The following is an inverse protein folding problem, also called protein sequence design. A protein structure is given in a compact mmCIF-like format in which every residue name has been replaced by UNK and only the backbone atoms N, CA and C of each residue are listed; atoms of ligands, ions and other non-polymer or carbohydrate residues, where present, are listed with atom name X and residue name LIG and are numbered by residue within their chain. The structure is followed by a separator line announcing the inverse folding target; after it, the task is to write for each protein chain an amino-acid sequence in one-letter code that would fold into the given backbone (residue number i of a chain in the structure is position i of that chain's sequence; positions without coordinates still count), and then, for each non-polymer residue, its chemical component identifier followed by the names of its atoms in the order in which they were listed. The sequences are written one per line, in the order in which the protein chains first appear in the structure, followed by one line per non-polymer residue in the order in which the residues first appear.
data_IF_544231507722
#
_entry.id   IF_544231507722
#
_cell.length_a   1.000
_cell.length_b   1.000
_cell.length_c   1.000
_cell.angle_alpha   90.00
_cell.angle_beta   90.00
_cell.angle_gamma   90.00
#
_symmetry.space_group_name_H-M   'P 1'
#
loop_
_entity.id
_entity.type
_entity.pdbx_description
1 polymer ?
#
# COMPACT_ATOMS: atom_id res chain seq x y z
N UNK A 1 -54.22 -59.72 23.23
CA UNK A 1 -54.78 -59.56 21.64
C UNK A 1 -53.42 -58.82 21.06
N UNK A 2 -52.61 -59.63 19.94
CA UNK A 2 -52.68 -61.12 19.14
C UNK A 2 -51.13 -60.90 18.57
N UNK A 3 -50.88 -62.22 18.10
CA UNK A 3 -49.64 -62.64 17.52
C UNK A 3 -49.41 -62.68 16.20
N UNK A 4 -48.15 -62.66 15.39
CA UNK A 4 -47.69 -63.82 15.39
C UNK A 4 -46.24 -63.42 14.27
N UNK A 5 -45.05 -63.61 14.48
CA UNK A 5 -44.36 -63.60 13.75
C UNK A 5 -42.99 -62.94 13.34
N UNK A 6 -41.70 -63.54 13.17
CA UNK A 6 -39.96 -62.84 12.71
C UNK A 6 -39.96 -64.09 11.16
N UNK A 7 -39.82 -64.03 9.95
CA UNK A 7 -38.18 -63.76 9.88
C UNK A 7 -37.76 -63.17 8.49
N UNK A 8 -36.47 -62.86 8.81
CA UNK A 8 -35.26 -62.50 7.62
C UNK A 8 -35.59 -62.56 6.12
N UNK A 9 -34.71 -61.98 5.28
CA UNK A 9 -33.79 -62.39 4.47
C UNK A 9 -33.85 -61.00 3.65
N UNK A 10 -32.15 -61.32 3.07
CA UNK A 10 -32.06 -60.22 1.57
C UNK A 10 -31.19 -58.72 1.81
N UNK A 11 -29.94 -58.36 1.82
CA UNK A 11 -29.36 -57.96 1.12
C UNK A 11 -30.13 -57.07 0.02
N UNK A 12 -30.27 -55.64 -0.36
CA UNK A 12 -30.29 -54.88 -1.29
C UNK A 12 -29.04 -54.00 -1.00
N UNK A 13 -28.35 -53.92 -2.53
CA UNK A 13 -26.95 -52.71 -2.42
C UNK A 13 -27.60 -51.15 -2.89
N UNK A 14 -28.15 -50.68 -1.77
CA UNK A 14 -28.26 -49.14 -2.32
C UNK A 14 -26.58 -48.41 -2.25
N UNK A 15 -25.88 -48.69 -3.29
CA UNK A 15 -25.08 -47.75 -4.05
C UNK A 15 -25.72 -46.95 -4.13
N UNK A 16 -26.02 -45.60 -2.80
CA UNK A 16 -25.92 -44.31 -3.35
C UNK A 16 -24.60 -43.79 -4.09
N UNK A 17 -25.40 -42.70 -5.03
CA UNK A 17 -25.39 -42.77 -6.35
C UNK A 17 -24.43 -41.72 -6.47
N UNK A 18 -22.72 -41.82 -6.61
CA UNK A 18 -22.28 -40.90 -6.85
C UNK A 18 -22.50 -40.36 -8.04
N UNK A 19 -23.17 -39.07 -8.04
CA UNK A 19 -23.60 -37.93 -8.93
C UNK A 19 -21.97 -37.81 -9.41
N UNK A 20 -21.89 -38.27 -11.22
CA UNK A 20 -20.37 -38.05 -11.57
C UNK A 20 -20.29 -35.89 -11.46
N UNK A 21 -19.58 -35.68 -10.54
CA UNK A 21 -19.59 -34.48 -10.66
C UNK A 21 -19.13 -33.75 -12.15
N UNK A 22 -19.85 -33.40 -12.66
CA UNK A 22 -19.46 -32.93 -14.43
C UNK A 22 -18.68 -31.73 -13.94
N UNK A 23 -17.31 -32.05 -13.98
CA UNK A 23 -16.01 -31.48 -14.24
C UNK A 23 -16.39 -29.88 -15.74
N UNK A 24 -17.37 -29.93 -15.84
CA UNK A 24 -17.72 -28.59 -17.13
C UNK A 24 -16.70 -27.51 -16.82
N UNK A 25 -15.78 -27.78 -18.26
CA UNK A 25 -14.73 -26.27 -18.19
C UNK A 25 -14.91 -25.49 -17.94
N UNK A 26 -14.94 -24.91 -16.66
CA UNK A 26 -15.02 -23.20 -16.81
C UNK A 26 -14.85 -21.90 -17.75
N UNK A 27 -15.59 -21.79 -18.66
CA UNK A 27 -15.47 -20.97 -19.29
C UNK A 27 -14.60 -19.95 -19.78
N UNK A 28 -13.51 -19.50 -19.90
CA UNK A 28 -12.43 -18.69 -19.70
C UNK A 28 -13.07 -17.61 -20.59
N UNK A 29 -13.62 -16.48 -19.70
CA UNK A 29 -14.04 -15.00 -20.30
C UNK A 29 -12.80 -14.73 -21.05
N UNK A 30 -11.72 -15.01 -21.99
CA UNK A 30 -11.04 -13.92 -22.53
C UNK A 30 -11.14 -11.65 -22.47
N UNK A 31 -10.27 -11.53 -21.66
CA UNK A 31 -10.25 -10.03 -21.53
C UNK A 31 -9.74 -9.63 -22.95
N UNK A 32 -9.91 -8.46 -23.28
CA UNK A 32 -9.16 -7.46 -24.15
C UNK A 32 -8.09 -7.21 -23.53
N UNK A 33 -6.50 -7.20 -24.80
CA UNK A 33 -5.59 -7.79 -24.08
C UNK A 33 -5.28 -6.16 -23.06
N UNK A 34 -5.43 -5.28 -23.93
CA UNK A 34 -5.31 -3.79 -23.02
C UNK A 34 -5.63 -4.08 -21.21
N UNK A 35 -6.84 -4.88 -21.46
CA UNK A 35 -7.81 -4.99 -19.91
C UNK A 35 -6.38 -5.74 -19.41
N UNK A 36 -6.28 -6.66 -20.04
CA UNK A 36 -5.56 -7.84 -19.26
C UNK A 36 -3.76 -7.56 -18.98
N UNK A 37 -3.37 -6.57 -19.58
CA UNK A 37 -1.90 -5.91 -19.82
C UNK A 37 -2.17 -4.96 -18.28
N UNK A 38 -2.97 -3.93 -18.68
CA UNK A 38 -3.53 -3.53 -17.00
C UNK A 38 -3.95 -4.16 -15.89
N UNK A 39 -4.03 -5.38 -16.02
CA UNK A 39 -4.28 -6.13 -14.52
C UNK A 39 -2.80 -6.75 -14.18
N UNK A 40 -2.06 -7.13 -15.17
CA UNK A 40 -0.63 -7.47 -14.49
C UNK A 40 0.11 -6.33 -14.08
N UNK A 41 0.09 -5.20 -14.77
CA UNK A 41 1.11 -4.13 -13.81
C UNK A 41 -0.02 -3.85 -12.60
N UNK A 42 -0.95 -3.95 -13.03
CA UNK A 42 -1.43 -3.49 -11.18
C UNK A 42 -1.21 -4.54 -10.28
N UNK A 43 -1.47 -5.92 -11.03
CA UNK A 43 -0.27 -6.92 -9.84
C UNK A 43 0.93 -6.53 -9.14
N UNK A 44 1.83 -6.59 -10.56
CA UNK A 44 2.95 -6.10 -10.52
C UNK A 44 3.28 -5.00 -9.35
N UNK A 45 2.89 -3.88 -9.32
CA UNK A 45 2.85 -2.68 -8.71
C UNK A 45 1.93 -2.86 -7.12
N UNK A 46 1.58 -3.76 -7.13
CA UNK A 46 0.94 -4.21 -5.90
C UNK A 46 2.00 -5.29 -5.48
N UNK A 47 2.50 -6.18 -5.64
CA UNK A 47 3.23 -7.23 -5.17
C UNK A 47 4.60 -6.20 -4.65
N UNK A 48 4.93 -5.12 -5.87
CA UNK A 48 6.29 -4.13 -5.26
C UNK A 48 5.98 -3.66 -3.78
N UNK A 49 4.87 -2.87 -3.91
CA UNK A 49 4.94 -1.70 -2.81
C UNK A 49 4.45 -3.34 -1.10
N UNK A 50 4.40 -4.87 -1.22
CA UNK A 50 4.11 -5.50 -0.42
C UNK A 50 5.22 -5.87 -0.02
N UNK A 51 5.97 -6.27 -0.65
CA UNK A 51 7.69 -6.43 -0.44
C UNK A 51 8.28 -5.56 -0.29
N UNK A 52 8.10 -4.08 -0.50
CA UNK A 52 8.73 -3.08 -0.09
C UNK A 52 8.07 -2.53 1.50
N UNK A 53 7.30 -3.04 1.86
CA UNK A 53 6.46 -3.27 3.38
C UNK A 53 7.17 -3.86 4.13
N UNK A 54 7.57 -4.77 3.64
CA UNK A 54 7.91 -6.55 4.35
C UNK A 54 9.25 -5.98 5.12
N UNK A 55 10.36 -5.26 4.28
CA UNK A 55 11.37 -5.35 4.58
C UNK A 55 11.21 -3.87 6.02
N UNK A 56 10.54 -2.96 5.87
CA UNK A 56 10.35 -1.55 6.35
C UNK A 56 8.89 -1.10 6.69
N UNK A 57 8.71 -0.86 7.94
CA UNK A 57 7.81 -0.41 8.71
C UNK A 57 7.63 1.40 7.75
N UNK A 58 6.60 1.76 7.34
CA UNK A 58 6.52 2.92 6.86
C UNK A 58 5.32 3.22 7.10
N UNK A 59 5.64 4.74 8.05
CA UNK A 59 4.26 5.02 8.84
C UNK A 59 3.09 5.82 7.22
N UNK A 60 1.66 6.08 7.73
CA UNK A 60 1.12 6.80 7.31
C UNK A 60 1.43 8.30 6.81
N UNK A 61 2.05 9.11 6.07
CA UNK A 61 2.33 10.14 5.60
C UNK A 61 1.10 11.04 5.18
N UNK A 62 0.53 12.01 5.57
CA UNK A 62 -0.74 12.57 5.10
C UNK A 62 0.32 14.22 4.89
N UNK A 63 -0.49 14.99 3.87
CA UNK A 63 0.11 16.68 3.83
C UNK A 63 -0.70 16.88 5.12
N UNK A 64 0.13 18.44 5.68
CA UNK A 64 -0.42 19.04 6.69
C UNK A 64 0.21 18.41 8.02
N UNK A 65 1.41 16.55 8.23
CA UNK A 65 2.27 16.24 8.98
C UNK A 65 3.82 17.14 8.69
N UNK A 66 4.38 17.34 9.97
CA UNK A 66 5.41 17.92 10.56
C UNK A 66 6.28 16.06 10.48
N UNK A 67 7.36 16.15 9.33
CA UNK A 67 8.25 14.75 9.42
C UNK A 67 9.82 15.25 9.53
N UNK A 68 10.51 14.43 10.48
CA UNK A 68 12.00 14.19 10.41
C UNK A 68 12.06 12.85 9.46
N UNK A 69 12.91 13.17 8.46
CA UNK A 69 13.60 12.33 8.19
C UNK A 69 15.12 11.93 7.79
N UNK A 70 15.13 10.99 8.27
CA UNK A 70 17.07 10.43 7.78
C UNK A 70 17.13 9.69 6.44
N UNK A 71 17.80 10.56 5.46
CA UNK A 71 18.52 10.14 4.33
C UNK A 71 19.83 9.43 4.57
N UNK A 72 20.55 8.82 3.68
CA UNK A 72 21.69 8.67 3.51
C UNK A 72 21.72 9.19 1.70
N UNK A 73 22.94 9.97 1.86
CA UNK A 73 23.39 10.53 0.56
C UNK A 73 24.44 9.94 -0.52
N UNK A 74 24.09 9.54 -1.53
CA UNK A 74 24.82 8.77 -2.63
C UNK A 74 26.23 9.43 -2.66
N UNK A 75 26.46 10.06 -2.75
CA UNK A 75 27.45 10.78 -2.49
C UNK A 75 28.64 10.86 -1.86
N UNK A 76 28.09 10.87 -0.51
CA UNK A 76 28.55 10.73 0.86
C UNK A 76 28.13 9.62 1.77
N UNK A 77 28.44 8.78 1.07
CA UNK A 77 28.31 7.10 1.86
C UNK A 77 28.49 7.17 3.32
N UNK A 78 28.87 8.04 4.20
CA UNK A 78 29.40 7.59 5.53
C UNK A 78 28.16 8.60 6.34
N UNK A 79 27.74 9.41 6.17
CA UNK A 79 26.68 10.83 6.24
C UNK A 79 25.22 10.20 5.91
N UNK A 80 24.45 10.27 6.90
CA UNK A 80 23.59 10.28 7.07
C UNK A 80 23.05 11.53 7.54
N UNK A 81 22.20 12.29 6.83
CA UNK A 81 21.52 13.49 6.75
C UNK A 81 20.01 13.18 7.27
N UNK A 82 19.87 14.56 8.18
CA UNK A 82 18.83 14.64 8.74
C UNK A 82 17.67 15.73 8.46
N UNK A 83 16.39 15.92 7.92
CA UNK A 83 15.78 16.97 7.45
C UNK A 83 14.37 16.73 8.24
N UNK A 84 14.01 18.35 8.69
CA UNK A 84 12.85 18.33 9.41
C UNK A 84 12.22 18.98 8.52
N UNK A 85 11.07 18.77 8.24
CA UNK A 85 9.77 19.48 7.34
C UNK A 85 8.45 19.08 7.33
N UNK A 86 7.12 19.50 6.66
CA UNK A 86 6.01 19.69 6.90
C UNK A 86 5.66 19.32 5.19
N UNK A 87 5.00 18.35 5.39
CA UNK A 87 4.34 17.27 4.13
C UNK A 87 3.56 18.14 3.28
N UNK A 88 3.91 18.69 2.17
CA UNK A 88 2.93 19.46 1.43
C UNK A 88 1.88 18.92 0.15
N UNK A 89 2.90 17.98 0.12
CA UNK A 89 1.99 16.84 -0.98
C UNK A 89 2.00 15.49 -0.80
N UNK A 90 1.23 14.42 -1.01
CA UNK A 90 1.48 13.10 -1.54
C UNK A 90 1.05 12.49 -2.73
N UNK A 91 1.75 11.86 -3.67
CA UNK A 91 1.14 11.15 -4.93
C UNK A 91 1.36 9.93 -4.93
N UNK A 92 0.21 8.69 -4.85
CA UNK A 92 0.44 7.92 -4.60
C UNK A 92 0.19 7.12 -6.21
N UNK A 93 1.27 6.01 -6.35
CA UNK A 93 1.75 5.34 -7.90
C UNK A 93 2.49 4.37 -7.51
N UNK A 94 1.98 3.35 -7.09
CA UNK A 94 2.00 2.31 -6.90
C UNK A 94 4.13 2.59 -5.82
N UNK A 95 4.85 1.38 -6.65
CA UNK A 95 5.83 1.64 -5.82
C UNK A 95 7.04 2.77 -5.82
N UNK A 96 6.18 4.04 -7.10
CA UNK A 96 6.96 5.11 -7.36
C UNK A 96 5.69 6.01 -6.57
N UNK A 97 5.29 5.82 -5.18
CA UNK A 97 4.49 7.08 -4.21
C UNK A 97 5.49 7.97 -3.94
N UNK A 98 5.45 9.10 -4.13
CA UNK A 98 6.35 10.06 -3.11
C UNK A 98 5.32 11.54 -2.55
N UNK A 99 6.45 11.53 -2.06
CA UNK A 99 5.58 12.95 -1.15
C UNK A 99 6.75 14.79 -1.01
N UNK A 100 6.21 15.48 -0.83
CA UNK A 100 7.00 16.50 -1.23
C UNK A 100 7.00 17.46 0.07
N UNK A 101 8.24 17.61 0.93
CA UNK A 101 8.57 18.19 2.20
C UNK A 101 9.15 19.66 1.56
N UNK A 102 8.58 20.53 2.26
CA UNK A 102 8.60 21.59 2.66
C UNK A 102 9.81 22.08 3.65
N UNK A 103 10.81 23.17 3.56
CA UNK A 103 11.49 23.26 4.95
C UNK A 103 12.20 24.87 4.85
N UNK A 104 12.07 25.68 5.52
CA UNK A 104 12.77 26.85 5.61
C UNK A 104 14.49 26.34 6.02
N UNK A 105 15.44 26.60 5.39
CA UNK A 105 17.04 26.54 5.32
C UNK A 105 17.57 28.09 5.27
N UNK A 106 17.77 28.21 6.40
CA UNK A 106 18.84 30.02 6.28
C UNK A 106 18.25 31.08 5.57
N UNK A 107 17.08 31.23 5.53
CA UNK A 107 15.83 31.92 5.42
C UNK A 107 15.02 31.82 4.07
N UNK A 108 15.55 30.63 3.29
CA UNK A 108 15.43 30.16 2.09
C UNK A 108 14.10 28.74 2.10
N UNK A 109 13.41 29.09 1.55
CA UNK A 109 12.55 28.25 1.55
C UNK A 109 12.45 26.87 0.42
N UNK A 110 13.16 25.65 1.00
CA UNK A 110 13.10 24.76 0.18
C UNK A 110 12.24 23.62 0.14
N UNK A 111 12.26 23.18 -1.44
CA UNK A 111 11.13 21.62 -1.27
C UNK A 111 12.06 21.01 -1.89
N UNK A 112 11.55 20.03 -1.25
CA UNK A 112 12.74 18.49 -1.91
C UNK A 112 11.68 17.25 -2.13
N UNK A 113 11.55 16.46 -3.03
CA UNK A 113 10.60 15.28 -3.69
C UNK A 113 11.28 13.86 -3.03
N UNK A 114 10.40 12.98 -2.23
CA UNK A 114 10.91 11.79 -1.82
C UNK A 114 10.39 10.49 -2.08
N UNK A 115 10.86 9.27 -2.80
CA UNK A 115 9.72 8.47 -3.09
C UNK A 115 9.64 7.65 -1.82
N UNK A 116 8.88 6.97 -1.32
CA UNK A 116 8.58 6.77 -0.13
C UNK A 116 9.26 5.25 -0.09
N UNK A 117 8.86 4.77 -0.61
CA UNK A 117 9.54 3.20 -0.33
C UNK A 117 10.97 3.21 -0.80
N UNK A 118 12.02 4.28 -0.87
CA UNK A 118 13.64 4.13 -1.27
C UNK A 118 14.40 3.43 -0.52
N UNK A 119 15.34 2.77 -0.67
CA UNK A 119 16.36 2.57 0.01
C UNK A 119 17.69 3.23 0.77
N UNK A 120 17.11 4.71 0.56
CA UNK A 120 18.29 6.05 0.84
C UNK A 120 17.45 6.11 1.93
N UNK A 121 16.09 6.57 2.14
CA UNK A 121 15.66 6.38 3.43
C UNK A 121 15.57 5.39 4.52
N UNK A 122 16.39 6.01 5.79
CA UNK A 122 16.67 4.81 6.97
C UNK A 122 15.92 5.01 7.92
N UNK A 123 14.91 6.17 8.29
CA UNK A 123 14.34 6.45 8.92
C UNK A 123 13.11 7.77 8.82
N UNK A 124 12.29 7.08 8.82
CA UNK A 124 10.79 8.97 8.96
C UNK A 124 10.02 8.43 10.27
N UNK A 125 9.97 9.70 11.05
CA UNK A 125 9.17 9.88 12.36
C UNK A 125 8.40 10.91 11.68
N UNK A 126 7.19 11.00 12.28
CA UNK A 126 6.08 11.92 12.45
C UNK A 126 6.24 12.44 13.67
N UNK A 127 6.74 13.63 13.51
CA UNK A 127 6.74 14.69 14.99
C UNK A 127 5.34 15.37 15.30
N UNK A 128 4.70 15.96 13.93
CA UNK A 128 3.47 16.66 14.40
C UNK A 128 2.60 16.26 13.25
N UNK A 129 1.28 16.87 13.38
CA UNK A 129 0.18 16.17 12.46
C UNK A 129 -0.73 17.75 12.83
N UNK A 130 -0.16 19.07 11.95
CA UNK A 130 -1.38 20.38 11.69
C UNK A 130 -2.76 19.59 11.09
N UNK A 131 -3.72 20.23 11.28
CA UNK A 131 -4.89 20.05 10.41
C UNK A 131 -5.18 20.82 9.38
N UNK A 132 -4.99 20.40 8.16
CA UNK A 132 -5.40 21.15 7.11
C UNK A 132 -6.43 20.66 6.47
N UNK A 133 -6.75 21.66 5.29
CA UNK A 133 -8.21 21.34 4.58
C UNK A 133 -8.00 21.07 3.09
N UNK A 134 -6.82 21.25 2.33
CA UNK A 134 -7.01 21.10 1.20
C UNK A 134 -5.36 19.89 1.23
N UNK A 135 -5.62 19.09 0.64
CA UNK A 135 -4.96 18.19 -0.13
C UNK A 135 -3.38 18.06 -0.53
N UNK A 136 -3.53 19.31 -1.32
CA UNK A 136 -2.04 19.74 -1.46
C UNK A 136 -1.97 21.33 -0.89
N UNK A 137 -0.48 21.28 -0.42
CA UNK A 137 -0.38 22.36 0.65
C UNK A 137 0.27 23.43 -0.30
N UNK A 138 0.03 24.12 -1.57
CA UNK A 138 1.38 24.72 -2.63
C UNK A 138 0.95 26.22 -1.80
N UNK A 139 -0.21 27.10 -1.43
CA UNK A 139 0.01 28.09 -1.00
C UNK A 139 0.60 28.26 0.46
N UNK A 140 1.35 27.52 0.83
CA UNK A 140 2.71 27.85 1.48
C UNK A 140 3.82 28.50 1.08
N UNK A 141 3.80 28.17 -0.56
CA UNK A 141 4.84 28.91 -1.07
C UNK A 141 4.60 30.57 -0.50
N UNK A 142 3.55 30.87 -0.56
CA UNK A 142 2.87 32.78 -0.80
C UNK A 142 3.33 33.06 0.56
N UNK A 143 2.86 31.87 1.57
CA UNK A 143 2.82 32.17 3.09
C UNK A 143 3.98 32.13 3.90
N UNK A 144 4.44 33.11 4.58
CA UNK A 144 5.55 33.12 5.60
C UNK A 144 5.58 31.82 6.80
N UNK A 145 6.05 31.56 7.00
CA UNK A 145 6.83 30.00 7.95
C UNK A 145 5.64 29.35 8.15
N UNK A 146 4.93 28.28 7.59
CA UNK A 146 4.00 27.52 8.35
C UNK A 146 4.32 27.15 9.87
N UNK A 147 5.85 26.60 10.01
CA UNK A 147 6.42 26.27 11.36
C UNK A 147 5.96 26.96 12.56
N UNK A 148 5.60 28.31 12.95
CA UNK A 148 5.34 29.32 13.77
C UNK A 148 3.78 28.38 14.44
N UNK A 149 3.57 28.18 15.52
CA UNK A 149 2.23 28.12 16.14
C UNK A 149 1.47 29.57 15.94
#
# INVERSE_FOLDING_TARGET
MTTVGNPKVSSGQESSVASPETDQPHRIKFKRLDKTAKHIMNILDKEAVDKMRDERDIPDIRPGYIIQLKVEVPENKRRISSMKGIVIARRNAGPNTTFRLRRLVSGVGVESVFPLYSPNIKEIKVVDKKKVRRAKLYYLRDRMNPFKK
#
